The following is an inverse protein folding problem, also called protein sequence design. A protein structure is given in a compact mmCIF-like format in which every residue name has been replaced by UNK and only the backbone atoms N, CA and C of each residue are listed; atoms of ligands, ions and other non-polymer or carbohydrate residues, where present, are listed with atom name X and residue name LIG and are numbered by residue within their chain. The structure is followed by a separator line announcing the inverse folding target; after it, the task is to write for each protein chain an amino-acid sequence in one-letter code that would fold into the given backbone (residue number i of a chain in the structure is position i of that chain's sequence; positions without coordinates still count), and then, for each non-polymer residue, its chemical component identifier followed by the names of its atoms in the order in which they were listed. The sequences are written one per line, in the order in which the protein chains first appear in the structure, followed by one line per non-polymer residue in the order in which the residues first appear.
data_IF_639843833149
#
_entry.id   IF_639843833149
#
_cell.length_a   1.000
_cell.length_b   1.000
_cell.length_c   1.000
_cell.angle_alpha   90.00
_cell.angle_beta   90.00
_cell.angle_gamma   90.00
#
_symmetry.space_group_name_H-M   'P 1'
#
loop_
_entity.id
_entity.type
_entity.pdbx_description
1 polymer ?
#
# COMPACT_ATOMS: atom_id res chain seq x y z
N UNK A 1 27.85 68.14 21.97
CA UNK A 1 27.45 66.81 20.83
C UNK A 1 28.06 65.53 22.10
N UNK A 2 26.74 65.10 22.13
CA UNK A 2 27.04 63.61 22.60
C UNK A 2 25.09 63.10 23.20
N UNK A 3 24.44 62.74 22.25
CA UNK A 3 23.24 62.39 22.72
C UNK A 3 22.79 60.45 22.16
N UNK A 4 22.43 59.85 23.05
CA UNK A 4 22.59 58.39 22.93
C UNK A 4 22.01 57.74 21.70
N UNK A 5 22.67 56.50 21.21
CA UNK A 5 22.25 55.67 20.63
C UNK A 5 20.97 55.12 21.20
N UNK A 6 19.64 54.82 21.02
CA UNK A 6 18.81 53.60 20.70
C UNK A 6 18.95 53.00 19.55
N UNK A 7 19.16 51.54 20.23
CA UNK A 7 18.99 50.17 19.18
C UNK A 7 17.46 49.74 19.63
N UNK A 8 16.81 49.84 18.12
CA UNK A 8 15.47 48.99 18.64
C UNK A 8 16.34 47.32 18.18
N UNK A 9 16.14 46.90 19.49
CA UNK A 9 15.64 45.08 18.75
C UNK A 9 14.86 44.64 18.74
N UNK A 10 14.55 44.15 17.03
CA UNK A 10 13.52 43.05 16.66
C UNK A 10 13.40 41.92 17.26
N UNK A 11 12.06 41.07 17.84
CA UNK A 11 12.11 40.32 18.88
C UNK A 11 12.01 38.93 17.57
N UNK A 12 12.98 38.19 17.44
CA UNK A 12 12.38 37.02 16.58
C UNK A 12 11.19 36.07 17.01
N UNK A 13 9.75 36.42 16.71
CA UNK A 13 9.09 35.53 17.04
C UNK A 13 9.17 34.31 16.47
N UNK A 14 9.69 33.19 17.37
CA UNK A 14 9.46 31.68 16.63
C UNK A 14 8.15 31.54 16.85
N UNK A 15 8.30 30.65 14.98
CA UNK A 15 6.29 30.37 14.76
C UNK A 15 7.07 28.64 15.66
N UNK A 16 6.74 28.67 16.63
CA UNK A 16 6.50 27.05 17.10
C UNK A 16 5.18 26.40 16.46
N UNK A 17 5.68 25.61 14.87
CA UNK A 17 4.55 24.76 14.40
C UNK A 17 4.12 24.07 15.59
N UNK A 18 2.91 23.83 15.81
CA UNK A 18 2.63 22.46 16.75
C UNK A 18 3.12 21.26 15.68
N UNK A 19 3.77 19.82 16.89
CA UNK A 19 4.24 18.75 16.33
C UNK A 19 2.96 18.47 15.82
N UNK A 20 2.79 17.70 14.08
CA UNK A 20 1.73 17.16 13.69
C UNK A 20 1.32 15.92 14.92
N UNK A 21 0.12 16.18 15.29
CA UNK A 21 0.10 14.84 15.85
C UNK A 21 0.12 13.47 15.14
N UNK A 22 0.79 12.51 15.11
CA UNK A 22 1.12 11.33 14.39
C UNK A 22 0.24 10.43 15.26
N UNK A 23 -0.94 10.51 15.16
CA UNK A 23 -1.97 8.84 15.62
C UNK A 23 -2.40 8.71 14.81
N UNK A 24 -1.88 8.55 14.04
CA UNK A 24 -2.87 7.00 12.41
C UNK A 24 -1.61 6.22 12.81
N UNK A 25 -2.12 5.22 12.97
CA UNK A 25 -1.68 3.44 13.77
C UNK A 25 -1.92 2.61 12.39
N UNK A 26 -0.73 1.87 12.22
CA UNK A 26 -0.58 1.15 10.77
C UNK A 26 -1.79 0.27 11.02
N UNK A 27 -2.38 0.25 11.88
CA UNK A 27 -3.76 -0.65 11.66
C UNK A 27 -4.97 0.14 11.67
N UNK A 28 -6.06 -0.74 11.61
CA UNK A 28 -7.41 -0.33 10.94
C UNK A 28 -7.87 -1.14 9.27
N UNK A 29 -8.77 -0.42 8.49
CA UNK A 29 -9.03 -0.57 7.62
C UNK A 29 -8.96 0.34 6.17
N UNK A 30 -8.03 -0.31 5.80
CA UNK A 30 -7.75 0.37 4.08
C UNK A 30 -8.75 0.01 3.22
N UNK A 31 -8.73 0.73 2.37
CA UNK A 31 -9.10 0.36 0.54
C UNK A 31 -7.75 0.65 0.11
N UNK A 32 -7.27 -0.72 -0.61
CA UNK A 32 -6.16 -0.32 -1.33
C UNK A 32 -6.37 0.11 -2.96
N UNK A 33 -6.10 0.96 -3.11
CA UNK A 33 -6.34 1.89 -4.28
C UNK A 33 -5.52 1.22 -5.30
N UNK A 34 -5.74 0.40 -6.02
CA UNK A 34 -4.44 0.13 -6.94
C UNK A 34 -4.94 0.49 -8.53
N UNK A 35 -3.67 0.76 -8.89
CA UNK A 35 -3.85 1.28 -10.29
C UNK A 35 -3.28 0.63 -11.90
N UNK A 36 -4.48 0.53 -12.61
CA UNK A 36 -4.03 -0.10 -13.98
C UNK A 36 -4.23 -1.28 -13.85
N UNK A 37 -4.35 -2.40 -12.68
CA UNK A 37 -4.27 -3.86 -12.62
C UNK A 37 -6.24 -4.09 -13.31
N UNK A 38 -5.73 -5.25 -13.74
CA UNK A 38 -6.98 -5.37 -15.09
C UNK A 38 -7.49 -6.25 -13.67
N UNK A 39 -8.55 -5.06 -13.05
CA UNK A 39 -9.27 -5.64 -11.95
C UNK A 39 -10.79 -5.01 -11.64
N UNK A 40 -11.66 -5.41 -11.54
CA UNK A 40 -13.18 -4.67 -11.08
C UNK A 40 -13.58 -4.60 -9.15
N UNK A 41 -12.66 -5.29 -8.90
CA UNK A 41 -12.74 -5.52 -7.31
C UNK A 41 -12.21 -4.36 -6.58
N UNK A 42 -12.93 -3.30 -5.45
CA UNK A 42 -12.62 -2.90 -4.64
C UNK A 42 -11.77 -3.58 -3.63
N UNK A 43 -10.65 -3.38 -3.13
CA UNK A 43 -9.54 -4.38 -2.15
C UNK A 43 -9.73 -3.44 -1.10
N UNK A 44 -10.16 -4.33 0.05
CA UNK A 44 -10.46 -3.70 1.91
C UNK A 44 -9.36 -4.45 2.19
N UNK A 45 -8.68 -4.04 2.98
CA UNK A 45 -7.49 -4.52 3.70
C UNK A 45 -7.53 -4.28 5.25
N UNK A 46 -8.08 -5.67 6.22
CA UNK A 46 -8.67 -5.45 7.46
C UNK A 46 -6.95 -5.73 8.17
N UNK A 47 -5.80 -4.16 8.89
CA UNK A 47 -4.75 -4.42 8.81
C UNK A 47 -5.11 -4.97 10.65
N UNK A 48 -4.24 -5.70 11.26
CA UNK A 48 -4.22 -6.07 12.43
C UNK A 48 -2.88 -5.75 12.65
N UNK A 49 -2.50 -6.75 14.25
CA UNK A 49 -1.16 -6.78 14.64
C UNK A 49 -0.40 -8.24 14.33
N UNK A 50 0.56 -9.42 14.12
CA UNK A 50 0.91 -10.15 14.32
C UNK A 50 1.74 -10.92 15.43
N UNK A 51 1.96 -11.92 15.51
CA UNK A 51 2.83 -11.89 16.46
C UNK A 51 4.66 -11.63 16.20
N UNK A 52 4.94 -10.68 16.29
CA UNK A 52 6.24 -10.16 16.30
C UNK A 52 5.76 -8.47 16.10
N UNK A 53 7.12 -8.39 15.20
CA UNK A 53 7.27 -6.92 14.06
C UNK A 53 6.68 -6.92 12.92
N UNK A 54 5.31 -7.15 12.80
CA UNK A 54 4.67 -7.22 11.57
C UNK A 54 3.43 -6.43 11.43
N UNK A 55 2.45 -6.56 10.36
CA UNK A 55 1.18 -6.40 10.45
C UNK A 55 0.45 -7.62 9.32
N UNK A 56 -0.47 -8.03 10.22
CA UNK A 56 -1.25 -8.93 9.62
C UNK A 56 -2.37 -8.27 8.85
N UNK A 57 -2.22 -8.49 7.57
CA UNK A 57 -3.20 -7.73 6.06
C UNK A 57 -4.19 -9.32 6.00
N UNK A 58 -5.31 -8.75 5.95
CA UNK A 58 -6.34 -9.71 5.67
C UNK A 58 -7.34 -8.95 4.66
N UNK A 59 -7.20 -9.12 3.04
CA UNK A 59 -7.43 -8.75 1.73
C UNK A 59 -8.76 -8.95 1.99
N UNK A 60 -9.91 -8.77 1.29
CA UNK A 60 -11.46 -8.16 1.48
C UNK A 60 -11.75 -7.73 0.20
N UNK A 61 -11.96 -8.71 -0.94
CA UNK A 61 -13.04 -7.82 -2.50
C UNK A 61 -14.05 -7.71 -1.99
N UNK A 62 -14.58 -6.42 -2.73
CA UNK A 62 -15.60 -6.14 -2.98
C UNK A 62 -16.10 -5.83 -4.42
N UNK A 63 -17.20 -6.25 -5.13
CA UNK A 63 -17.53 -7.60 -4.48
C UNK A 63 -16.81 -8.67 -4.57
N UNK A 64 -16.93 -10.05 -3.47
CA UNK A 64 -16.45 -11.12 -3.97
C UNK A 64 -15.90 -11.57 -5.56
N UNK A 65 -17.00 -11.67 -6.18
CA UNK A 65 -16.60 -12.47 -7.59
C UNK A 65 -15.71 -13.22 -8.37
N UNK A 66 -15.50 -14.44 -6.82
CA UNK A 66 -14.26 -15.32 -7.36
C UNK A 66 -12.83 -14.82 -6.80
N UNK A 67 -12.50 -13.80 -6.54
CA UNK A 67 -11.44 -13.12 -5.84
C UNK A 67 -11.22 -14.02 -5.21
N UNK A 68 -9.51 -14.61 -5.21
CA UNK A 68 -9.43 -15.17 -4.01
C UNK A 68 -8.46 -14.52 -2.93
N UNK A 69 -9.69 -14.87 -1.49
CA UNK A 69 -9.27 -13.97 -0.53
C UNK A 69 -7.80 -14.50 0.24
N UNK A 70 -6.89 -13.54 0.15
CA UNK A 70 -5.89 -14.02 1.08
C UNK A 70 -5.69 -12.75 2.57
N UNK A 71 -4.35 -13.54 3.55
CA UNK A 71 -4.32 -13.26 4.61
C UNK A 71 -2.49 -13.63 4.68
N UNK A 72 -1.96 -12.58 4.93
CA UNK A 72 -0.60 -12.61 4.70
C UNK A 72 0.04 -11.68 5.82
N UNK A 73 1.35 -11.71 6.55
CA UNK A 73 2.33 -11.00 7.41
C UNK A 73 3.64 -9.92 6.19
N UNK A 74 3.11 -8.76 6.69
CA UNK A 74 4.09 -7.27 6.49
C UNK A 74 5.04 -7.33 7.20
N UNK A 75 6.30 -7.65 6.64
CA UNK A 75 7.43 -7.35 7.30
C UNK A 75 7.64 -6.07 7.41
N UNK A 76 8.21 -5.11 8.10
CA UNK A 76 9.00 -3.57 8.42
C UNK A 76 10.40 -3.62 7.99
N UNK A 77 10.91 -3.39 7.14
CA UNK A 77 12.26 -3.16 7.00
C UNK A 77 12.95 -1.68 6.24
N UNK A 78 13.60 -0.89 7.12
CA UNK A 78 13.94 0.70 6.16
C UNK A 78 13.01 1.18 5.90
N UNK A 79 12.05 1.43 6.96
CA UNK A 79 10.33 2.41 6.38
C UNK A 79 9.81 2.00 5.71
N UNK A 80 9.84 0.83 5.01
CA UNK A 80 9.06 -0.04 3.91
C UNK A 80 9.11 -1.43 4.58
N UNK A 81 6.94 -1.50 3.80
CA UNK A 81 6.40 -2.86 4.56
C UNK A 81 6.69 -3.46 3.24
N UNK A 82 6.78 -5.09 3.31
CA UNK A 82 6.69 -5.97 2.17
C UNK A 82 5.68 -6.80 2.74
N UNK A 83 5.00 -7.97 1.53
CA UNK A 83 3.93 -8.69 1.78
C UNK A 83 4.52 -9.44 0.73
N UNK A 84 4.28 -10.94 0.31
CA UNK A 84 4.69 -11.95 -0.51
C UNK A 84 3.06 -12.52 0.00
N UNK A 85 2.59 -13.14 -1.45
CA UNK A 85 1.15 -14.06 -1.77
C UNK A 85 1.05 -14.67 -2.66
N UNK A 86 1.14 -16.21 -2.84
CA UNK A 86 0.55 -16.45 -3.76
C UNK A 86 -0.61 -16.75 -4.61
N UNK A 87 -1.25 -15.65 -5.50
CA UNK A 87 -2.69 -15.64 -5.79
C UNK A 87 -3.11 -16.50 -6.80
N UNK A 88 -3.37 -17.55 -6.72
CA UNK A 88 -3.88 -18.22 -7.87
C UNK A 88 -4.89 -17.63 -8.99
N UNK A 89 -5.78 -16.66 -8.67
CA UNK A 89 -6.63 -16.02 -9.69
C UNK A 89 -5.97 -14.50 -10.35
N UNK A 90 -4.48 -14.51 -9.90
CA UNK A 90 -4.02 -13.49 -9.94
C UNK A 90 -3.99 -12.57 -11.11
N UNK A 91 -3.84 -12.91 -12.61
CA UNK A 91 -3.81 -12.59 -13.97
C UNK A 91 -4.58 -13.40 -14.50
N UNK A 92 -5.89 -11.99 -14.55
CA UNK A 92 -7.34 -12.41 -15.38
C UNK A 92 -7.25 -12.15 -16.93
N UNK A 93 -7.31 -13.35 -17.96
CA UNK A 93 -6.85 -13.10 -19.24
C UNK A 93 -8.41 -13.21 -19.86
N UNK A 94 -8.76 -12.24 -21.04
CA UNK A 94 -9.83 -11.94 -21.25
C UNK A 94 -10.91 -11.77 -20.51
N UNK A 95 -11.95 -12.26 -20.84
CA UNK A 95 -13.06 -12.20 -19.40
C UNK A 95 -12.36 -12.08 -18.27
N UNK A 96 -12.85 -10.70 -17.67
CA UNK A 96 -12.68 -10.84 -15.97
C UNK A 96 -13.05 -11.50 -15.18
N UNK A 97 -14.48 -12.24 -15.55
CA UNK A 97 -15.12 -13.28 -14.63
C UNK A 97 -15.09 -14.60 -15.23
N UNK A 98 -14.94 -14.91 -16.12
CA UNK A 98 -15.48 -16.08 -16.82
C UNK A 98 -14.03 -16.36 -17.70
N UNK A 99 -13.19 -15.70 -17.80
CA UNK A 99 -11.83 -16.16 -18.49
C UNK A 99 -11.01 -16.67 -17.76
N UNK A 100 -10.02 -17.40 -18.03
CA UNK A 100 -9.02 -18.08 -17.80
C UNK A 100 -8.35 -17.05 -16.74
N UNK A 101 -7.40 -17.79 -15.56
CA UNK A 101 -6.61 -17.18 -14.54
C UNK A 101 -5.70 -17.73 -14.88
N UNK A 102 -4.26 -16.76 -14.52
CA UNK A 102 -3.02 -17.33 -14.43
C UNK A 102 -2.62 -16.60 -12.39
N UNK A 103 -2.23 -18.31 -11.99
CA UNK A 103 -1.47 -18.15 -10.93
C UNK A 103 -0.34 -17.06 -11.06
N UNK A 104 -0.16 -16.14 -9.97
CA UNK A 104 0.81 -15.37 -9.75
C UNK A 104 1.40 -15.32 -8.20
N UNK A 105 2.57 -15.11 -7.92
CA UNK A 105 3.42 -14.44 -7.12
C UNK A 105 3.65 -13.05 -7.17
N UNK A 106 2.91 -12.42 -6.06
CA UNK A 106 2.60 -11.01 -5.91
C UNK A 106 3.24 -10.57 -4.64
N UNK A 107 3.88 -9.67 -4.99
CA UNK A 107 4.67 -9.00 -4.11
C UNK A 107 4.36 -7.71 -3.96
N UNK A 108 4.06 -7.00 -2.11
CA UNK A 108 3.39 -5.35 -2.10
C UNK A 108 4.20 -5.23 -1.25
N UNK A 109 4.73 -4.00 -1.82
CA UNK A 109 5.56 -3.27 -1.06
C UNK A 109 5.30 -1.52 -0.82
N UNK A 110 5.17 -1.18 0.63
CA UNK A 110 4.69 0.28 0.93
C UNK A 110 5.74 1.12 1.65
N UNK A 111 5.60 2.22 1.89
CA UNK A 111 6.61 3.35 2.89
C UNK A 111 5.20 3.42 4.27
N UNK A 112 6.21 3.43 5.00
CA UNK A 112 5.36 3.00 6.30
C UNK A 112 4.44 4.51 6.61
N UNK A 113 4.54 5.66 6.38
CA UNK A 113 4.49 7.30 6.62
C UNK A 113 3.21 6.92 5.41
N UNK A 114 3.56 7.15 4.20
CA UNK A 114 3.05 7.74 3.08
C UNK A 114 1.88 6.50 2.78
N UNK A 115 2.17 5.32 3.33
CA UNK A 115 1.08 4.38 2.70
C UNK A 115 1.18 3.96 0.95
N UNK A 116 2.16 4.57 0.59
CA UNK A 116 2.07 4.39 -0.85
C UNK A 116 3.17 3.62 -1.77
N UNK A 117 2.83 2.52 -2.28
CA UNK A 117 3.61 1.10 -3.02
C UNK A 117 3.86 0.81 -4.39
N UNK A 118 3.95 -0.26 -4.19
CA UNK A 118 3.66 -1.17 -5.83
C UNK A 118 3.46 -2.65 -5.59
N UNK A 119 2.49 -2.97 -6.48
CA UNK A 119 2.34 -4.11 -5.99
C UNK A 119 3.10 -5.36 -7.43
N UNK A 120 3.48 -6.42 -7.53
CA UNK A 120 4.55 -6.91 -8.55
C UNK A 120 4.07 -8.18 -8.43
N UNK A 121 3.38 -8.50 -9.97
CA UNK A 121 2.66 -9.34 -10.05
C UNK A 121 3.57 -10.37 -10.56
N UNK A 122 4.09 -11.93 -10.58
CA UNK A 122 4.60 -12.59 -11.41
C UNK A 122 4.10 -13.54 -11.59
N UNK A 123 4.44 -13.89 -12.80
CA UNK A 123 3.57 -15.71 -13.67
C UNK A 123 4.93 -16.14 -14.62
N UNK A 124 4.74 -17.34 -14.55
CA UNK A 124 5.51 -18.26 -15.49
C UNK A 124 4.97 -18.25 -16.81
N UNK A 125 3.45 -18.07 -17.04
CA UNK A 125 3.34 -18.21 -18.43
C UNK A 125 2.18 -17.05 -18.12
N UNK A 126 1.76 -16.05 -19.58
CA UNK A 126 0.66 -15.58 -19.55
C UNK A 126 -0.32 -15.87 -20.66
N UNK A 127 -1.53 -15.04 -20.28
CA UNK A 127 -2.42 -15.27 -21.25
C UNK A 127 -2.35 -15.75 -22.34
N UNK A 128 -2.99 -16.65 -23.15
CA UNK A 128 -3.01 -17.50 -24.71
C UNK A 128 -1.79 -18.00 -24.69
N UNK A 129 -0.94 -18.62 -23.50
CA UNK A 129 0.43 -19.12 -23.61
C UNK A 129 1.19 -18.27 -24.43
N UNK A 130 1.28 -16.71 -24.21
CA UNK A 130 2.21 -16.14 -23.84
C UNK A 130 3.66 -16.53 -22.57
N UNK A 131 4.72 -15.93 -23.22
CA UNK A 131 5.87 -16.02 -22.01
C UNK A 131 5.36 -15.42 -20.93
N UNK A 132 5.98 -15.89 -19.56
CA UNK A 132 5.85 -15.42 -18.27
C UNK A 132 6.43 -13.57 -18.14
N UNK A 133 6.16 -13.31 -16.55
CA UNK A 133 6.50 -11.94 -16.78
C UNK A 133 6.13 -11.56 -15.16
N UNK A 134 6.48 -9.68 -15.19
CA UNK A 134 5.76 -9.59 -14.27
C UNK A 134 4.98 -8.16 -14.52
N UNK A 135 4.35 -8.08 -13.89
CA UNK A 135 3.20 -6.64 -13.80
C UNK A 135 3.61 -5.62 -13.17
N UNK A 136 3.44 -4.65 -12.97
CA UNK A 136 3.93 -3.81 -11.54
C UNK A 136 2.53 -2.71 -11.53
N UNK A 137 2.25 -2.43 -10.71
CA UNK A 137 0.83 -1.92 -10.36
C UNK A 137 1.51 -0.74 -8.91
N UNK A 138 1.62 0.77 -9.51
CA UNK A 138 1.25 1.61 -8.26
C UNK A 138 0.19 1.34 -7.30
N UNK A 139 -0.20 1.47 -6.35
CA UNK A 139 -1.12 1.60 -4.83
C UNK A 139 -1.06 2.61 -4.09
N UNK A 140 -1.87 2.67 -3.47
CA UNK A 140 -1.58 3.61 -1.67
C UNK A 140 -2.70 2.92 -1.02
N UNK A 141 -2.80 2.87 0.18
CA UNK A 141 -3.49 2.85 1.17
C UNK A 141 -4.19 3.43 1.65
N UNK A 142 -5.68 3.97 1.76
CA UNK A 142 -6.35 5.14 1.86
C UNK A 142 -7.20 4.45 3.41
N UNK A 143 -7.25 4.96 4.34
CA UNK A 143 -7.88 4.78 5.83
C UNK A 143 -9.20 4.91 5.50
N UNK A 144 -10.19 3.79 6.00
CA UNK A 144 -11.92 3.93 5.96
C UNK A 144 -12.25 4.20 7.18
#
# INVERSE_FOLDING_TARGET
MRSALLGIVLALTAVLSPPAAQAETPYGNFEMQVQGRYDFHTWLWAVSRCPGECLRVQAIAQPVAKAFPFRADAHLADGRYSMTVDVPDGLRCGNVYYGPVIPTRDVYTWDDVTRSGTLSSSFATGCDGAPGGTFTYPFRLVRL
#
